data_IF_389869314073
#
_entry.id   IF_389869314073
#
_cell.length_a   1.000
_cell.length_b   1.000
_cell.length_c   1.000
_cell.angle_alpha   90.00
_cell.angle_beta   90.00
_cell.angle_gamma   90.00
#
_symmetry.space_group_name_H-M   'P 1'
#
loop_
_entity.id
_entity.type
_entity.pdbx_description
1 polymer ?
#
# COMPACT_ATOMS: atom_id res chain seq x y z
N UNK A 1 -35.42 35.15 48.43
CA UNK A 1 -35.91 34.88 46.55
C UNK A 1 -34.40 34.43 46.25
N UNK A 2 -34.72 33.17 45.76
CA UNK A 2 -33.05 32.28 45.55
C UNK A 2 -33.40 32.20 43.89
N UNK A 3 -33.12 32.64 42.86
CA UNK A 3 -33.77 32.41 41.32
C UNK A 3 -32.21 31.47 40.89
N UNK A 4 -33.01 30.31 40.91
CA UNK A 4 -32.51 29.28 40.19
C UNK A 4 -32.46 29.28 38.75
N UNK A 5 -31.28 29.66 38.05
CA UNK A 5 -30.79 29.83 36.66
C UNK A 5 -30.22 28.21 36.29
N UNK A 6 -31.42 27.45 35.62
CA UNK A 6 -31.17 26.11 34.76
C UNK A 6 -30.36 26.67 33.40
N UNK A 7 -28.93 26.12 33.62
CA UNK A 7 -28.60 26.39 32.14
C UNK A 7 -28.55 25.19 31.76
N UNK A 8 -29.39 25.29 30.33
CA UNK A 8 -28.93 24.28 28.68
C UNK A 8 -28.51 24.05 28.29
N UNK A 9 -27.57 22.16 28.43
CA UNK A 9 -26.22 22.38 27.95
C UNK A 9 -26.66 22.05 26.10
N UNK A 10 -26.71 22.86 25.25
CA UNK A 10 -27.12 22.38 23.92
C UNK A 10 -25.81 21.50 23.60
N UNK A 11 -26.28 19.99 23.69
CA UNK A 11 -25.15 18.90 22.77
C UNK A 11 -25.44 19.11 21.25
N UNK A 12 -24.38 19.73 20.44
CA UNK A 12 -24.18 19.82 19.02
C UNK A 12 -23.99 18.33 18.62
N UNK A 13 -25.11 17.73 17.76
CA UNK A 13 -24.56 16.68 17.34
C UNK A 13 -23.99 16.87 16.50
N UNK A 14 -22.40 15.84 16.82
CA UNK A 14 -21.23 14.93 16.48
C UNK A 14 -21.22 14.83 14.53
N UNK A 15 -21.69 14.98 13.92
CA UNK A 15 -21.95 14.43 12.67
C UNK A 15 -20.36 14.12 11.76
N UNK A 16 -20.54 12.83 12.14
CA UNK A 16 -19.44 11.96 11.60
C UNK A 16 -19.49 12.40 9.85
N UNK A 17 -18.27 12.66 9.24
CA UNK A 17 -18.14 12.67 8.04
C UNK A 17 -17.98 11.88 7.53
N UNK A 18 -19.21 11.29 6.49
CA UNK A 18 -19.25 10.23 5.51
C UNK A 18 -17.83 9.96 4.82
N UNK A 19 -17.46 8.27 5.24
CA UNK A 19 -16.51 7.84 4.47
C UNK A 19 -16.20 8.22 3.05
N UNK A 20 -15.29 8.59 2.82
CA UNK A 20 -15.29 8.71 0.93
C UNK A 20 -15.26 7.50 0.07
N UNK A 21 -15.37 7.09 -1.43
CA UNK A 21 -15.27 5.81 -1.37
C UNK A 21 -13.90 4.99 -1.18
N UNK A 22 -12.41 5.73 -1.62
CA UNK A 22 -11.02 5.55 -1.04
C UNK A 22 -11.32 4.64 -0.02
N UNK A 23 -11.50 5.81 1.29
CA UNK A 23 -11.53 4.75 2.30
C UNK A 23 -12.57 3.76 2.73
N UNK A 24 -13.64 3.68 2.12
CA UNK A 24 -14.71 2.34 2.25
C UNK A 24 -13.76 1.38 1.83
N UNK A 25 -13.59 1.16 0.49
CA UNK A 25 -12.54 0.42 -0.28
C UNK A 25 -11.28 0.00 0.61
N UNK A 26 -10.61 0.71 1.26
CA UNK A 26 -9.22 -0.16 1.86
C UNK A 26 -10.03 -0.32 3.19
N UNK A 27 -11.16 0.00 4.17
CA UNK A 27 -11.91 -0.71 5.41
C UNK A 27 -12.33 -2.02 5.26
N UNK A 28 -12.80 -2.03 3.72
CA UNK A 28 -13.40 -3.47 3.27
C UNK A 28 -12.69 -4.46 2.79
N UNK A 29 -11.08 -4.04 2.25
CA UNK A 29 -10.35 -4.89 1.53
C UNK A 29 -9.34 -5.62 2.61
N UNK A 30 -9.42 -6.75 2.49
CA UNK A 30 -9.00 -7.70 3.45
C UNK A 30 -7.77 -8.54 2.63
N UNK A 31 -8.25 -8.79 1.53
CA UNK A 31 -7.25 -9.73 0.46
C UNK A 31 -7.42 -9.24 -1.32
N UNK A 32 -5.71 -9.31 -1.70
CA UNK A 32 -5.87 -8.20 -3.18
C UNK A 32 -4.94 -9.78 -4.24
N UNK A 33 -5.34 -10.20 -4.83
CA UNK A 33 -4.95 -10.79 -6.11
C UNK A 33 -4.19 -9.49 -7.09
N UNK A 34 -3.85 -9.85 -7.80
CA UNK A 34 -3.34 -8.59 -8.72
C UNK A 34 -1.87 -8.86 -10.03
N UNK A 35 -2.03 -8.91 -11.18
CA UNK A 35 -0.84 -8.45 -11.87
C UNK A 35 -0.59 -7.40 -11.76
N UNK A 36 0.69 -7.01 -12.42
CA UNK A 36 0.82 -5.25 -12.21
C UNK A 36 1.97 -5.10 -12.97
N UNK A 37 2.35 -4.03 -13.57
CA UNK A 37 3.15 -3.29 -14.14
C UNK A 37 3.92 -2.20 -13.80
N UNK A 38 4.99 -2.06 -13.60
CA UNK A 38 5.76 -1.07 -12.06
C UNK A 38 5.94 0.00 -12.80
N UNK A 39 6.01 1.25 -13.00
CA UNK A 39 6.89 2.21 -14.22
C UNK A 39 7.37 3.10 -12.91
N UNK A 40 8.87 3.80 -13.41
CA UNK A 40 9.73 4.24 -12.22
C UNK A 40 10.35 5.54 -13.63
N UNK A 41 9.51 6.89 -12.87
CA UNK A 41 9.41 8.29 -13.64
C UNK A 41 10.85 8.94 -13.03
N UNK A 42 11.90 9.68 -13.71
CA UNK A 42 12.85 10.61 -13.08
C UNK A 42 11.39 11.48 -13.12
N UNK A 43 12.75 13.12 -12.33
CA UNK A 43 11.96 14.55 -12.20
C UNK A 43 11.15 14.91 -13.47
N UNK A 44 12.40 14.68 -14.82
CA UNK A 44 11.67 15.07 -15.99
C UNK A 44 10.58 14.23 -16.20
N UNK A 45 9.72 13.39 -15.65
CA UNK A 45 8.58 12.63 -16.54
C UNK A 45 9.18 11.53 -17.30
N UNK A 46 10.35 11.19 -17.39
CA UNK A 46 10.69 10.26 -18.43
C UNK A 46 11.38 8.41 -17.37
N UNK A 47 10.69 7.79 -18.23
CA UNK A 47 10.32 6.31 -17.75
C UNK A 47 12.10 5.94 -17.38
N UNK A 48 12.71 5.51 -16.47
CA UNK A 48 13.83 4.80 -16.24
C UNK A 48 14.20 3.47 -16.11
N UNK A 49 12.70 3.29 -15.15
CA UNK A 49 12.51 1.18 -15.10
C UNK A 49 11.20 0.79 -15.56
N UNK A 50 11.17 -0.12 -15.69
CA UNK A 50 9.71 -0.82 -16.13
C UNK A 50 9.58 -2.05 -15.67
N UNK A 51 9.06 -2.66 -14.60
CA UNK A 51 8.80 -4.12 -14.52
C UNK A 51 7.68 -4.74 -14.81
N UNK A 52 7.52 -6.09 -14.04
CA UNK A 52 6.20 -6.64 -14.10
C UNK A 52 6.12 -7.80 -13.52
N UNK A 53 5.18 -8.19 -12.66
CA UNK A 53 4.65 -9.02 -12.03
C UNK A 53 3.68 -9.93 -11.71
N UNK A 54 3.23 -10.18 -10.25
CA UNK A 54 1.67 -10.78 -9.81
C UNK A 54 2.17 -10.58 -8.55
N UNK A 55 1.11 -9.67 -7.86
CA UNK A 55 0.96 -9.60 -6.39
C UNK A 55 -0.44 -10.41 -5.45
N UNK A 56 -0.29 -10.63 -4.21
CA UNK A 56 -0.86 -11.31 -3.18
C UNK A 56 -0.75 -10.29 -2.35
N UNK A 57 -1.67 -9.81 -1.49
CA UNK A 57 -1.81 -9.44 -0.31
C UNK A 57 -2.79 -9.95 0.51
N UNK A 58 -3.15 -10.07 1.54
CA UNK A 58 -3.76 -10.25 3.07
C UNK A 58 -3.20 -9.25 4.12
N UNK A 59 -4.56 -9.10 4.42
CA UNK A 59 -4.22 -7.90 5.70
C UNK A 59 -4.49 -8.94 7.10
N UNK A 60 -3.49 -8.92 8.22
CA UNK A 60 -2.81 -7.53 8.47
C UNK A 60 -1.55 -8.16 7.82
N UNK A 61 -0.34 -7.50 7.15
CA UNK A 61 0.98 -7.10 7.46
C UNK A 61 1.65 -8.49 5.78
N UNK A 62 0.33 -9.30 5.00
CA UNK A 62 1.17 -10.33 4.65
C UNK A 62 0.49 -9.86 2.82
N UNK A 63 2.03 -10.12 2.55
CA UNK A 63 2.04 -10.36 1.32
C UNK A 63 3.09 -10.52 0.14
N UNK A 64 3.02 -10.94 -0.78
CA UNK A 64 3.72 -11.68 -1.67
C UNK A 64 3.77 -10.99 -3.17
N UNK A 65 4.66 -10.79 -3.35
CA UNK A 65 5.44 -9.82 -4.87
C UNK A 65 6.40 -10.53 -5.33
N UNK A 66 5.83 -11.17 -7.06
CA UNK A 66 6.91 -12.17 -7.36
C UNK A 66 7.14 -10.88 -9.14
N UNK A 67 7.97 -10.35 -8.95
CA UNK A 67 8.74 -9.62 -10.13
C UNK A 67 8.75 -10.99 -11.01
N UNK A 68 8.69 -10.46 -12.07
CA UNK A 68 9.35 -11.69 -13.86
C UNK A 68 10.27 -10.23 -14.34
N UNK A 69 10.24 -9.33 -14.52
CA UNK A 69 10.66 -8.78 -15.59
C UNK A 69 11.40 -7.67 -15.44
N UNK A 70 12.38 -7.27 -15.21
CA UNK A 70 13.53 -7.53 -16.15
C UNK A 70 13.76 -8.47 -15.38
N UNK A 71 13.98 -8.32 -13.74
CA UNK A 71 15.05 -9.65 -13.42
C UNK A 71 13.90 -10.59 -12.11
N UNK A 72 14.10 -11.69 -11.99
CA UNK A 72 13.26 -12.21 -10.91
C UNK A 72 13.62 -12.04 -9.71
N UNK A 73 12.44 -11.46 -9.19
CA UNK A 73 12.90 -10.95 -7.90
C UNK A 73 11.37 -11.30 -6.65
N UNK A 74 11.70 -11.89 -5.66
CA UNK A 74 10.82 -12.50 -4.86
C UNK A 74 10.84 -11.76 -3.56
N UNK A 75 9.88 -11.02 -2.73
CA UNK A 75 9.06 -9.67 -1.92
C UNK A 75 7.66 -10.84 -1.14
N UNK A 76 8.69 -11.49 0.04
CA UNK A 76 7.68 -11.39 0.76
C UNK A 76 7.53 -11.06 2.06
N UNK A 77 6.29 -10.35 2.57
CA UNK A 77 6.22 -10.48 4.08
C UNK A 77 5.19 -11.61 4.85
N UNK A 78 5.18 -11.97 5.40
CA UNK A 78 4.70 -13.06 6.23
C UNK A 78 4.14 -12.80 7.78
N UNK A 79 3.99 -11.59 7.71
CA UNK A 79 3.47 -11.29 9.17
C UNK A 79 4.47 -10.50 10.34
N UNK A 80 5.73 -11.62 10.26
CA UNK A 80 6.55 -10.96 11.24
C UNK A 80 8.15 -10.75 10.26
N UNK A 81 8.26 -11.05 9.20
CA UNK A 81 9.68 -10.65 8.81
C UNK A 81 9.07 -10.35 7.05
N UNK A 82 10.26 -9.63 6.53
CA UNK A 82 10.43 -9.05 5.56
C UNK A 82 11.49 -10.20 4.22
N UNK A 83 11.33 -10.77 3.76
CA UNK A 83 11.91 -11.53 3.07
C UNK A 83 12.00 -11.40 1.30
N UNK A 84 13.48 -10.75 0.82
CA UNK A 84 13.91 -10.62 -0.64
C UNK A 84 14.51 -11.49 -0.91
N UNK A 85 14.41 -12.14 -2.07
CA UNK A 85 14.80 -13.35 -2.32
C UNK A 85 15.25 -12.68 -4.03
N UNK A 86 16.50 -12.54 -4.51
CA UNK A 86 16.92 -12.16 -5.84
C UNK A 86 17.32 -13.78 -6.42
N UNK A 87 16.66 -13.87 -7.23
CA UNK A 87 16.78 -14.95 -7.66
C UNK A 87 18.39 -15.50 -8.97
N UNK A 88 18.81 -14.37 -9.22
CA UNK A 88 19.86 -14.14 -10.13
C UNK A 88 21.22 -14.30 -9.08
N UNK A 89 20.76 -13.52 -7.92
CA UNK A 89 22.11 -13.49 -7.19
C UNK A 89 22.05 -14.76 -5.84
N UNK A 90 21.21 -15.81 -6.40
CA UNK A 90 20.85 -16.67 -5.14
C UNK A 90 20.89 -16.21 -3.97
N UNK A 91 20.48 -15.05 -3.47
CA UNK A 91 20.32 -14.55 -2.23
C UNK A 91 18.97 -14.28 -1.80
N UNK A 92 19.09 -14.22 -0.59
CA UNK A 92 17.67 -13.81 0.52
C UNK A 92 18.20 -12.82 1.80
N UNK A 93 17.34 -11.82 1.02
CA UNK A 93 17.68 -10.65 2.57
C UNK A 93 16.42 -10.75 3.48
N UNK A 94 16.47 -10.90 4.42
CA UNK A 94 15.34 -11.05 5.76
C UNK A 94 15.97 -9.71 6.79
N UNK A 95 14.54 -9.25 7.11
CA UNK A 95 14.52 -7.87 8.04
C UNK A 95 12.83 -7.99 8.44
N UNK A 96 13.61 -7.88 9.89
CA UNK A 96 11.82 -7.46 10.62
C UNK A 96 11.01 -7.07 10.02
N UNK A 97 9.77 -7.07 9.99
CA UNK A 97 9.18 -6.42 9.07
C UNK A 97 8.19 -4.92 9.67
N UNK A 98 8.07 -4.71 11.53
CA UNK A 98 8.18 -3.75 11.74
C UNK A 98 9.03 -2.42 11.08
N UNK A 99 10.69 -2.93 10.85
CA UNK A 99 11.26 -2.08 10.52
C UNK A 99 11.38 -1.37 8.63
N UNK A 100 10.93 -2.68 8.19
CA UNK A 100 10.72 -2.42 6.83
C UNK A 100 9.40 -1.96 6.29
N UNK A 101 8.44 -2.34 6.65
CA UNK A 101 7.51 -1.37 5.79
C UNK A 101 7.00 0.27 5.78
N UNK A 102 7.56 0.65 6.83
CA UNK A 102 7.47 2.11 7.05
C UNK A 102 7.26 3.37 5.76
N UNK A 103 7.78 2.56 4.57
CA UNK A 103 8.32 3.28 3.63
C UNK A 103 7.61 3.12 1.83
N UNK A 104 7.05 1.88 1.89
CA UNK A 104 6.44 1.49 0.75
C UNK A 104 4.88 1.13 0.63
N UNK A 105 4.53 1.76 -0.57
CA UNK A 105 2.95 1.45 -1.12
C UNK A 105 1.93 0.33 -0.46
N UNK A 106 2.87 -0.97 -0.22
CA UNK A 106 2.33 -1.92 0.29
C UNK A 106 2.18 -1.49 1.80
N UNK A 107 2.38 -1.07 2.72
CA UNK A 107 2.01 -0.25 3.65
C UNK A 107 0.57 -0.38 3.89
N UNK A 108 0.42 0.97 2.67
CA UNK A 108 -1.09 1.50 2.46
C UNK A 108 -1.97 -0.19 2.35
N UNK A 109 -1.35 -0.74 1.79
CA UNK A 109 -2.32 -1.79 1.09
C UNK A 109 -2.85 -3.26 1.98
N UNK A 110 -1.80 -3.38 2.83
CA UNK A 110 -1.08 -4.48 4.00
C UNK A 110 -1.53 -4.17 5.01
N UNK A 111 -1.76 -2.43 5.53
CA UNK A 111 -2.08 -2.08 6.84
C UNK A 111 -2.84 -2.70 7.39
N UNK A 112 -3.17 -2.89 9.22
CA UNK A 112 -4.16 -3.06 9.73
C UNK A 112 -5.06 -1.77 10.45
N UNK A 113 -4.39 -0.63 10.12
CA UNK A 113 -5.01 0.93 10.23
C UNK A 113 -6.15 1.31 9.45
N UNK A 114 -6.71 2.12 10.00
CA UNK A 114 -7.69 2.65 9.08
C UNK A 114 -6.64 4.07 8.04
N UNK A 115 -6.93 4.27 6.51
CA UNK A 115 -5.87 4.91 5.78
C UNK A 115 -6.32 6.35 6.48
N UNK A 116 -6.44 6.73 6.92
CA UNK A 116 -7.14 8.27 7.86
C UNK A 116 -5.90 8.21 9.05
N UNK A 117 -5.07 7.36 9.75
CA UNK A 117 -4.38 7.95 10.47
C UNK A 117 -2.93 7.77 9.90
N UNK A 118 -3.24 7.09 8.75
CA UNK A 118 -1.49 7.34 8.11
C UNK A 118 -1.12 8.64 7.10
N UNK A 119 -2.81 8.62 6.42
CA UNK A 119 -3.04 9.95 5.27
C UNK A 119 -4.20 10.76 5.58
N UNK A 120 -4.33 12.01 5.10
CA UNK A 120 -5.31 12.94 4.66
C UNK A 120 -5.61 12.52 3.17
N UNK A 121 -6.36 12.39 3.19
CA UNK A 121 -7.20 11.75 1.46
C UNK A 121 -7.91 13.18 1.49
N UNK A 122 -7.28 13.34 0.35
CA UNK A 122 -7.66 14.73 -0.73
C UNK A 122 -9.27 14.24 -1.52
N UNK A 123 -9.84 15.39 -1.81
CA UNK A 123 -11.07 15.31 -2.41
C UNK A 123 -10.79 14.26 -4.03
N UNK A 124 -11.83 14.11 -4.07
CA UNK A 124 -11.89 12.94 -5.63
C UNK A 124 -10.99 14.26 -7.02
N UNK A 125 -10.46 13.94 -8.19
CA UNK A 125 -10.36 14.66 -9.22
C UNK A 125 -10.43 13.62 -10.12
N UNK A 126 -11.82 14.05 -11.08
CA UNK A 126 -12.69 13.00 -12.05
C UNK A 126 -11.57 13.48 -13.49
N UNK A 127 -10.92 12.67 -13.77
CA UNK A 127 -9.92 13.13 -15.30
C UNK A 127 -10.11 11.52 -15.79
N UNK A 128 -10.10 11.83 -17.53
CA UNK A 128 -10.05 11.21 -18.03
C UNK A 128 -11.15 9.22 -17.77
N UNK A 129 -12.62 9.81 -17.47
CA UNK A 129 -13.38 8.52 -16.46
C UNK A 129 -12.88 8.09 -15.27
N UNK A 130 -11.74 8.12 -15.29
CA UNK A 130 -10.96 8.13 -13.51
C UNK A 130 -11.14 8.86 -12.35
N UNK A 131 -11.37 8.36 -11.32
CA UNK A 131 -11.45 8.76 -10.08
C UNK A 131 -10.12 9.02 -9.51
N UNK A 132 -9.73 9.97 -8.90
CA UNK A 132 -7.96 10.50 -8.63
C UNK A 132 -7.71 10.96 -7.05
N UNK A 133 -7.20 10.08 -6.21
CA UNK A 133 -7.10 10.63 -5.00
C UNK A 133 -5.88 10.90 -4.19
N UNK A 134 -5.55 11.82 -4.01
CA UNK A 134 -4.30 12.42 -3.39
C UNK A 134 -4.55 11.86 -1.77
N UNK A 135 -3.69 11.44 -1.47
CA UNK A 135 -2.95 10.97 0.21
C UNK A 135 -1.65 11.34 0.65
N UNK A 136 -1.96 12.67 1.29
CA UNK A 136 -0.78 13.11 1.73
C UNK A 136 -0.60 12.69 3.32
N UNK A 137 0.99 12.16 3.50
CA UNK A 137 0.97 11.35 4.68
C UNK A 137 1.01 12.11 5.76
N UNK A 138 0.67 12.11 6.87
CA UNK A 138 0.65 12.59 8.14
C UNK A 138 1.78 12.73 9.17
N UNK A 139 2.70 12.09 8.57
CA UNK A 139 4.08 11.51 9.61
C UNK A 139 4.98 12.47 7.97
N UNK A 140 5.68 13.94 9.17
CA UNK A 140 6.46 14.96 8.63
C UNK A 140 7.84 14.38 8.26
N UNK A 141 7.97 13.05 8.56
CA UNK A 141 9.45 12.13 7.90
C UNK A 141 9.13 11.30 7.18
N UNK A 142 8.05 10.93 6.62
CA UNK A 142 8.06 10.10 5.73
C UNK A 142 8.81 9.99 4.52
N UNK A 143 8.97 8.48 3.82
CA UNK A 143 9.93 8.70 2.67
C UNK A 143 9.53 9.10 1.35
N UNK A 144 8.03 9.50 1.49
CA UNK A 144 7.60 10.08 -0.02
C UNK A 144 6.53 11.03 0.53
N UNK A 145 6.50 12.11 -0.61
CA UNK A 145 5.51 13.16 -0.39
C UNK A 145 4.30 12.65 -0.77
N UNK A 146 3.66 12.04 -1.43
CA UNK A 146 2.44 11.78 -2.07
C UNK A 146 2.47 10.57 -2.82
N UNK A 147 0.62 9.91 -2.47
CA UNK A 147 0.60 8.73 -2.90
C UNK A 147 -0.63 8.89 -3.27
N UNK A 148 -1.33 8.79 -5.14
CA UNK A 148 -2.44 9.11 -5.68
C UNK A 148 -2.83 7.46 -5.85
N UNK A 149 -4.32 7.26 -5.63
CA UNK A 149 -5.01 6.18 -6.32
C UNK A 149 -6.03 6.76 -6.65
N UNK A 150 -6.08 5.38 -8.07
CA UNK A 150 -6.51 5.64 -8.87
C UNK A 150 -7.95 4.74 -8.65
N UNK A 151 -9.05 5.39 -9.70
CA UNK A 151 -10.24 4.18 -9.79
C UNK A 151 -10.79 4.36 -11.29
N UNK A 152 -11.50 3.79 -11.42
CA UNK A 152 -12.22 3.15 -12.59
C UNK A 152 -13.72 3.16 -12.13
N UNK A 153 -14.34 3.32 -11.83
CA UNK A 153 -15.95 2.86 -10.54
C UNK A 153 -14.87 2.42 -9.35
N UNK A 154 -15.61 1.70 -9.14
CA UNK A 154 -15.00 0.82 -7.55
C UNK A 154 -13.79 -0.17 -8.08
N UNK A 155 -13.28 0.17 -9.50
CA UNK A 155 -12.00 -0.50 -9.03
C UNK A 155 -11.05 -0.16 -9.06
N UNK A 156 -9.98 -0.40 -8.17
CA UNK A 156 -8.14 -0.21 -8.50
C UNK A 156 -7.89 -0.49 -9.43
N UNK A 157 -7.31 0.56 -10.08
CA UNK A 157 -6.92 0.21 -11.39
C UNK A 157 -5.22 0.99 -11.20
N UNK A 158 -4.76 1.93 -10.36
CA UNK A 158 -3.53 2.16 -10.35
C UNK A 158 -2.97 2.71 -8.96
N UNK A 159 -1.83 2.92 -8.47
CA UNK A 159 -1.19 3.29 -7.78
C UNK A 159 -0.37 3.88 -7.70
N UNK A 160 0.11 5.71 -7.64
CA UNK A 160 1.62 6.56 -7.65
C UNK A 160 1.83 7.06 -6.79
N UNK A 161 3.06 6.64 -6.24
CA UNK A 161 3.76 7.13 -5.42
C UNK A 161 4.98 7.82 -6.04
N UNK A 162 5.01 9.55 -5.06
CA UNK A 162 5.97 10.18 -5.30
C UNK A 162 6.81 10.64 -4.43
N UNK A 163 7.90 10.72 -4.62
CA UNK A 163 8.88 10.96 -3.73
C UNK A 163 9.02 12.33 -2.85
N UNK A 164 10.04 12.75 -2.39
CA UNK A 164 10.86 14.32 -2.22
C UNK A 164 11.56 14.69 -3.11
N UNK A 165 12.42 13.97 -3.74
CA UNK A 165 12.99 14.68 -5.09
C UNK A 165 11.64 14.73 -6.64
N UNK A 166 10.87 14.10 -6.05
CA UNK A 166 9.93 14.32 -7.83
C UNK A 166 10.15 13.15 -8.40
N UNK A 167 10.57 11.78 -8.11
CA UNK A 167 10.45 10.92 -8.62
C UNK A 167 9.13 9.98 -8.35
N UNK A 168 8.51 9.35 -9.66
CA UNK A 168 7.76 8.89 -9.46
C UNK A 168 7.40 7.03 -10.01
N UNK A 169 6.77 6.26 -8.70
CA UNK A 169 6.79 5.27 -8.97
C UNK A 169 5.03 4.34 -9.25
N UNK A 170 4.46 4.17 -10.65
CA UNK A 170 3.48 3.90 -10.80
C UNK A 170 3.45 2.13 -11.08
N UNK A 171 2.20 1.99 -10.41
CA UNK A 171 1.63 0.48 -10.18
C UNK A 171 0.45 0.60 -11.00
N UNK A 172 0.50 0.29 -12.35
CA UNK A 172 -1.12 -0.27 -13.12
C UNK A 172 -1.35 -1.58 -12.85
N UNK A 173 -2.79 -1.99 -12.34
CA UNK A 173 -3.14 -3.20 -12.36
C UNK A 173 -3.93 -3.52 -13.09
N UNK A 174 -3.39 -4.72 -12.94
CA UNK A 174 -4.24 -5.64 -14.52
C UNK A 174 -5.00 -7.35 -13.82
N UNK A 175 -5.65 -7.63 -13.82
CA UNK A 175 -6.74 -8.78 -13.45
C UNK A 175 -7.17 -8.91 -11.86
N UNK A 176 -7.53 -7.66 -11.59
CA UNK A 176 -7.26 -7.24 -10.25
C UNK A 176 -8.49 -8.03 -9.40
N UNK A 177 -8.42 -8.92 -8.24
CA UNK A 177 -9.14 -9.66 -8.09
C UNK A 177 -9.40 -8.65 -6.10
N UNK A 178 -10.70 -8.71 -5.78
CA UNK A 178 -10.83 -7.94 -4.69
C UNK A 178 -11.34 -8.91 -3.72
N UNK A 179 -10.77 -9.19 -2.39
CA UNK A 179 -10.98 -10.30 -1.26
C UNK A 179 -11.00 -11.94 -2.37
N UNK A 180 -10.08 -11.92 -2.69
CA UNK A 180 -10.09 -13.49 -3.30
C UNK A 180 -9.94 -14.26 -2.04
N UNK A 181 -10.38 -15.56 -1.93
CA UNK A 181 -9.70 -16.56 -1.33
C UNK A 181 -8.33 -16.90 -1.55
N UNK A 182 -7.25 -16.66 -0.60
CA UNK A 182 -5.83 -16.91 -0.44
C UNK A 182 -5.50 -18.06 -0.11
N UNK A 183 -4.62 -19.10 -0.35
CA UNK A 183 -3.83 -20.02 0.34
C UNK A 183 -3.29 -19.16 1.06
N UNK A 184 -2.85 -19.57 2.55
CA UNK A 184 -2.08 -19.06 3.57
C UNK A 184 -0.76 -19.61 3.09
N UNK A 185 -0.36 -20.44 2.73
CA UNK A 185 0.84 -20.98 2.12
C UNK A 185 1.85 -20.37 1.13
N UNK A 186 0.81 -19.52 -0.17
CA UNK A 186 1.42 -18.72 -0.51
C UNK A 186 1.89 -17.41 -0.02
N UNK A 187 1.47 -16.94 1.13
CA UNK A 187 2.17 -15.67 2.08
C UNK A 187 3.46 -16.09 2.42
N UNK A 188 3.71 -17.40 2.67
CA UNK A 188 4.94 -17.67 3.31
C UNK A 188 6.22 -17.95 2.27
N UNK A 189 6.72 -17.61 3.21
CA UNK A 189 8.99 -17.88 2.50
C UNK A 189 9.38 -19.37 3.02
N UNK A 190 10.09 -19.57 2.37
CA UNK A 190 11.45 -20.28 2.94
C UNK A 190 12.38 -20.77 1.55
N UNK A 191 13.40 -19.72 2.31
CA UNK A 191 14.44 -20.16 1.34
C UNK A 191 15.32 -21.69 0.56
N UNK A 192 14.91 -21.49 -0.09
CA UNK A 192 15.74 -22.55 -1.20
C UNK A 192 16.98 -23.09 -0.50
N UNK A 193 17.08 -24.46 -0.91
CA UNK A 193 17.93 -25.18 -0.60
C UNK A 193 19.71 -24.58 -1.46
N UNK A 194 20.59 -23.92 -0.40
CA UNK A 194 21.73 -23.71 -1.02
C UNK A 194 22.20 -22.05 -1.13
N UNK A 195 20.89 -21.25 -1.48
CA UNK A 195 21.03 -19.29 -1.35
C UNK A 195 21.65 -19.34 0.04
N UNK A 196 22.58 -18.16 0.05
CA UNK A 196 23.08 -17.28 1.12
C UNK A 196 21.92 -16.32 1.34
N UNK A 197 21.69 -16.71 2.81
CA UNK A 197 21.02 -15.80 3.90
C UNK A 197 21.17 -14.94 4.83
N UNK A 198 21.19 -13.54 4.34
CA UNK A 198 21.67 -12.50 5.20
C UNK A 198 20.62 -11.62 6.28
N UNK A 199 21.05 -11.13 7.16
CA UNK A 199 19.84 -10.21 8.03
C UNK A 199 19.53 -11.07 9.30
N UNK A 200 18.60 -10.67 9.93
CA UNK A 200 17.92 -10.47 10.76
C UNK A 200 17.50 -12.38 10.65
N UNK A 201 18.37 -13.04 10.93
CA UNK A 201 17.92 -15.04 10.62
C UNK A 201 17.74 -14.99 11.95
N UNK A 202 17.34 -14.58 13.15
CA UNK A 202 17.18 -15.39 14.79
C UNK A 202 15.67 -14.77 15.00
#
# INVERSE_FOLDING_TARGET
MIALMLGLILTAPSWAATPTSVQRYFQDLQALRADFIQRVFDEQARIVQTSSGRMLMRKPNQFRWDYRTPAEQIIVADGERLWAYDVDLEQVTVRRLDQALGSTPLSLLSGAAPIEESFKVGPAQRRDGLDWYELTPREPQSEFRALRVVFKGELLVSLELEDHFGQRTRLDFQNLERNPDLDPALLRFTPPPGVDVVGDTG
#
